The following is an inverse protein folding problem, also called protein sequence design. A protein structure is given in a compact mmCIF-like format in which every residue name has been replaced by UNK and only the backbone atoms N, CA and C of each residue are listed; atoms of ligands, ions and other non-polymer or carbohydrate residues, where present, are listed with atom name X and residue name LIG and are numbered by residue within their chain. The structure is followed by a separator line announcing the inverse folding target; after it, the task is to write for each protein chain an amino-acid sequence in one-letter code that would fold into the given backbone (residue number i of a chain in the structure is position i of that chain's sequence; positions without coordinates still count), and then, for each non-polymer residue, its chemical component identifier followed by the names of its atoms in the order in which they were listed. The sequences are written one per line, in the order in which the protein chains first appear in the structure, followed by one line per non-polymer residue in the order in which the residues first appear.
data_IF_941705369220
#
_entry.id   IF_941705369220
#
_cell.length_a   1.000
_cell.length_b   1.000
_cell.length_c   1.000
_cell.angle_alpha   90.00
_cell.angle_beta   90.00
_cell.angle_gamma   90.00
#
_symmetry.space_group_name_H-M   'P 1'
#
loop_
_entity.id
_entity.type
_entity.pdbx_description
1 polymer ?
#
# COMPACT_ATOMS: atom_id res chain seq x y z
N UNK A 1 -21.17 -5.54 -0.63
CA UNK A 1 -20.62 -4.26 -0.18
C UNK A 1 -21.50 -3.24 0.41
N UNK A 2 -22.60 -2.69 -0.69
CA UNK A 2 -23.53 -1.84 -0.18
C UNK A 2 -24.47 -2.15 1.53
N UNK A 3 -24.52 -3.22 1.64
CA UNK A 3 -25.19 -3.45 3.09
C UNK A 3 -24.75 -4.09 4.12
N UNK A 4 -23.17 -3.89 3.91
CA UNK A 4 -21.76 -3.72 4.81
C UNK A 4 -21.00 -2.41 5.21
N UNK A 5 -21.92 -1.02 4.54
CA UNK A 5 -21.31 0.07 4.32
C UNK A 5 -19.75 0.17 3.84
N UNK A 6 -18.87 -0.83 3.33
CA UNK A 6 -17.80 -0.69 2.99
C UNK A 6 -17.32 -0.52 0.84
N UNK A 7 -16.52 0.32 1.14
CA UNK A 7 -16.34 0.41 -0.54
C UNK A 7 -15.54 -0.33 -1.02
N UNK A 8 -16.16 -0.90 -2.21
CA UNK A 8 -14.94 -1.70 -3.04
C UNK A 8 -13.91 -1.00 -4.05
N UNK A 9 -14.31 0.34 -4.09
CA UNK A 9 -13.00 1.24 -4.70
C UNK A 9 -13.08 2.60 -3.62
N UNK A 10 -12.02 3.36 -3.32
CA UNK A 10 -11.60 4.27 -2.37
C UNK A 10 -10.25 5.65 -3.03
N UNK A 11 -10.45 6.52 -2.24
CA UNK A 11 -9.64 7.29 -2.71
C UNK A 11 -9.38 8.06 -1.63
N UNK A 12 -8.31 7.92 -1.09
CA UNK A 12 -7.99 8.80 0.72
C UNK A 12 -7.05 9.94 0.12
N UNK A 13 -6.89 10.69 0.08
CA UNK A 13 -6.52 12.25 0.16
C UNK A 13 -5.50 12.35 1.83
N UNK A 14 -4.54 12.89 2.16
CA UNK A 14 -4.14 12.80 3.05
C UNK A 14 -2.97 14.41 3.02
N UNK A 15 -3.44 15.20 4.20
CA UNK A 15 -2.36 16.43 4.52
C UNK A 15 -1.34 15.93 5.68
N UNK A 16 -0.14 15.92 5.60
CA UNK A 16 0.47 15.68 6.55
C UNK A 16 0.88 17.11 7.26
N UNK A 17 1.57 16.81 8.29
CA UNK A 17 2.22 18.45 9.38
C UNK A 17 2.80 19.00 9.20
N UNK A 18 3.83 18.51 8.47
CA UNK A 18 4.95 19.54 7.13
C UNK A 18 4.31 20.02 6.05
N UNK A 19 3.04 19.94 5.59
CA UNK A 19 2.18 20.69 4.95
C UNK A 19 2.70 19.79 3.09
N UNK A 20 2.86 18.20 3.48
CA UNK A 20 2.84 17.50 1.97
C UNK A 20 1.80 16.89 1.80
N UNK A 21 1.47 16.45 0.92
CA UNK A 21 0.23 15.68 0.38
C UNK A 21 0.81 14.06 -0.11
N UNK A 22 -0.41 13.06 0.67
CA UNK A 22 -0.41 12.07 0.17
C UNK A 22 -1.64 11.01 -0.75
N UNK A 23 -2.06 10.77 -1.74
CA UNK A 23 -3.08 10.59 -2.05
C UNK A 23 -2.51 8.34 -1.83
N UNK A 24 -3.84 8.15 -1.80
CA UNK A 24 -3.92 6.84 -1.80
C UNK A 24 -5.38 6.45 -2.56
N UNK A 25 -5.03 4.98 -3.68
CA UNK A 25 -6.05 4.95 -4.63
C UNK A 25 -6.20 3.65 -4.33
N UNK A 26 -7.50 2.70 -4.06
CA UNK A 26 -7.48 1.15 -3.63
C UNK A 26 -8.56 0.73 -4.32
N UNK A 27 -8.36 -0.27 -5.31
CA UNK A 27 -9.30 -1.40 -5.92
C UNK A 27 -9.87 -2.54 -5.45
N UNK A 28 -10.56 -2.89 -4.95
CA UNK A 28 -10.59 -5.12 -5.01
C UNK A 28 -11.25 -5.25 -6.14
N UNK A 29 -11.20 -4.33 -7.87
CA UNK A 29 -11.60 -4.91 -8.88
C UNK A 29 -10.51 -4.84 -10.10
N UNK A 30 -9.25 -5.31 -8.95
CA UNK A 30 -7.86 -5.65 -9.79
C UNK A 30 -8.02 -6.54 -11.18
N UNK A 31 -8.94 -6.89 -11.83
CA UNK A 31 -9.10 -8.03 -12.68
C UNK A 31 -7.86 -8.39 -13.64
N UNK A 32 -7.15 -7.29 -14.13
CA UNK A 32 -5.93 -7.30 -14.55
C UNK A 32 -4.52 -8.26 -13.89
N UNK A 33 -4.52 -7.74 -12.02
CA UNK A 33 -3.49 -8.41 -11.48
C UNK A 33 -3.18 -7.49 -10.27
N UNK A 34 -2.38 -7.80 -9.34
CA UNK A 34 -2.04 -7.37 -8.06
C UNK A 34 -1.33 -6.35 -8.31
N UNK A 35 -1.85 -4.95 -8.73
CA UNK A 35 -0.99 -3.89 -9.04
C UNK A 35 -0.54 -2.73 -7.73
N UNK A 36 0.43 -3.15 -7.08
CA UNK A 36 0.71 -2.06 -5.95
C UNK A 36 1.83 -1.18 -6.69
N UNK A 37 1.88 -0.06 -6.25
CA UNK A 37 2.79 1.09 -6.62
C UNK A 37 2.90 1.67 -5.95
N UNK A 38 4.17 2.80 -5.84
CA UNK A 38 4.32 3.80 -4.90
C UNK A 38 4.87 4.87 -5.31
N UNK A 39 4.21 6.49 -5.72
CA UNK A 39 5.12 6.94 -6.35
C UNK A 39 5.69 8.24 -4.96
N UNK A 40 6.71 8.88 -4.99
CA UNK A 40 7.02 9.97 -4.29
C UNK A 40 7.57 10.99 -5.27
N UNK A 41 6.80 12.03 -5.53
CA UNK A 41 7.33 13.58 -6.00
C UNK A 41 8.35 14.42 -4.80
N UNK A 42 9.41 14.38 -5.26
CA UNK A 42 10.38 15.77 -4.98
C UNK A 42 10.76 16.86 -5.39
N UNK A 43 10.88 17.93 -4.92
CA UNK A 43 11.66 18.87 -5.49
C UNK A 43 12.48 18.54 -6.38
N UNK A 44 13.49 17.78 -6.72
CA UNK A 44 14.43 17.66 -7.46
C UNK A 44 14.44 15.78 -8.52
N UNK A 45 12.86 15.73 -8.40
CA UNK A 45 12.50 14.93 -9.84
C UNK A 45 11.74 13.76 -8.62
N UNK A 46 11.12 12.31 -9.31
CA UNK A 46 9.97 11.25 -8.79
C UNK A 46 10.73 10.27 -8.73
N UNK A 47 10.56 9.37 -7.77
CA UNK A 47 10.95 8.03 -7.42
C UNK A 47 9.51 7.15 -7.50
N UNK A 48 9.73 5.78 -8.68
CA UNK A 48 8.68 5.18 -8.96
C UNK A 48 8.46 3.71 -8.16
N UNK A 49 8.09 2.88 -7.31
CA UNK A 49 8.47 1.72 -6.70
C UNK A 49 7.57 0.79 -6.55
N UNK A 50 7.66 -0.37 -7.65
CA UNK A 50 6.88 -1.41 -7.64
C UNK A 50 6.33 -1.34 -9.37
N UNK A 51 5.88 -2.81 -9.81
CA UNK A 51 5.71 -3.45 -11.12
C UNK A 51 4.86 -4.16 -11.30
N UNK A 52 4.10 -4.25 -12.67
CA UNK A 52 3.04 -5.16 -12.86
C UNK A 52 3.33 -5.91 -13.37
N UNK A 53 4.38 -6.37 -14.18
CA UNK A 53 4.52 -7.50 -14.96
C UNK A 53 5.32 -8.17 -14.51
N UNK A 54 5.45 -9.43 -14.02
CA UNK A 54 5.62 -10.15 -13.00
C UNK A 54 7.17 -11.23 -13.57
N UNK A 55 6.91 -11.73 -14.97
CA UNK A 55 8.19 -11.95 -15.57
C UNK A 55 9.04 -11.00 -16.55
N UNK A 56 10.32 -11.49 -17.15
CA UNK A 56 10.52 -10.50 -18.39
C UNK A 56 10.44 -11.23 -19.83
N UNK A 57 8.99 -11.92 -19.75
CA UNK A 57 8.41 -12.23 -21.09
C UNK A 57 7.92 -11.52 -21.74
N UNK A 58 7.42 -11.40 -23.22
CA UNK A 58 6.33 -11.20 -23.94
C UNK A 58 5.92 -11.94 -25.03
N UNK A 59 4.60 -12.13 -25.06
CA UNK A 59 3.88 -12.75 -26.21
C UNK A 59 3.86 -11.82 -27.47
N UNK A 60 4.34 -11.76 -28.50
CA UNK A 60 4.41 -11.24 -29.77
C UNK A 60 3.46 -12.02 -30.70
N UNK A 61 2.29 -11.41 -31.45
CA UNK A 61 1.77 -12.14 -32.00
C UNK A 61 1.21 -10.91 -33.09
N UNK A 62 0.92 -11.21 -34.35
CA UNK A 62 0.46 -10.35 -35.74
C UNK A 62 -0.14 -8.89 -35.35
N UNK A 63 -0.56 -9.02 -34.06
CA UNK A 63 -1.47 -7.72 -33.95
C UNK A 63 -1.74 -7.55 -32.52
N UNK A 64 -0.78 -8.07 -31.64
CA UNK A 64 -1.12 -8.08 -30.00
C UNK A 64 0.59 -8.21 -29.48
N UNK A 65 1.19 -7.22 -28.29
CA UNK A 65 2.24 -7.85 -27.86
C UNK A 65 1.34 -8.03 -26.04
N UNK A 66 1.94 -8.80 -25.59
CA UNK A 66 0.90 -8.75 -24.01
C UNK A 66 1.66 -9.26 -23.13
N UNK A 67 2.15 -8.88 -21.87
CA UNK A 67 3.06 -9.74 -20.86
C UNK A 67 2.03 -10.47 -19.78
N UNK A 68 2.47 -11.37 -18.71
CA UNK A 68 2.21 -11.42 -17.85
C UNK A 68 1.58 -10.46 -16.39
N UNK A 69 1.02 -10.45 -15.72
CA UNK A 69 1.03 -9.80 -14.19
C UNK A 69 0.79 -10.60 -13.04
N UNK A 70 1.26 -9.77 -12.12
CA UNK A 70 1.67 -10.21 -10.92
C UNK A 70 0.30 -10.60 -10.25
N UNK A 71 0.44 -12.42 -9.91
CA UNK A 71 -0.85 -12.57 -9.61
C UNK A 71 -2.12 -12.54 -8.53
N UNK A 72 -0.70 -12.16 -7.15
CA UNK A 72 -1.06 -12.32 -5.69
C UNK A 72 -0.06 -11.58 -4.72
N UNK A 73 -0.90 -11.14 -3.82
CA UNK A 73 0.67 -10.95 -2.77
C UNK A 73 1.70 -12.03 -2.48
N UNK A 74 1.07 -13.36 -2.81
CA UNK A 74 2.57 -13.84 -2.61
C UNK A 74 3.87 -14.02 -3.27
N UNK A 75 3.40 -13.85 -4.52
CA UNK A 75 4.12 -13.24 -5.83
C UNK A 75 4.76 -12.07 -5.53
N UNK A 76 3.94 -10.99 -5.04
CA UNK A 76 4.55 -9.48 -5.19
C UNK A 76 5.51 -9.46 -3.98
N UNK A 77 5.09 -10.64 -2.78
CA UNK A 77 6.02 -9.83 -1.44
C UNK A 77 6.89 -11.08 -0.93
N UNK A 78 6.87 -12.18 -1.51
CA UNK A 78 7.45 -13.16 -1.44
C UNK A 78 9.27 -13.06 -0.67
N UNK A 79 9.78 -12.08 -0.71
CA UNK A 79 11.23 -11.61 -0.77
C UNK A 79 10.92 -10.40 0.59
N UNK A 80 10.15 -9.64 0.52
CA UNK A 80 9.66 -8.87 1.47
C UNK A 80 9.20 -9.35 3.53
N UNK A 81 8.35 -10.95 2.55
CA UNK A 81 8.25 -11.89 3.82
C UNK A 81 9.20 -12.52 4.63
N UNK A 82 9.99 -13.18 3.91
CA UNK A 82 11.52 -13.67 4.14
C UNK A 82 12.58 -12.53 4.74
N UNK A 83 13.06 -11.41 4.06
CA UNK A 83 13.34 -10.73 4.55
C UNK A 83 12.49 -10.07 6.11
N UNK A 84 11.25 -10.02 6.11
CA UNK A 84 10.83 -9.30 7.53
C UNK A 84 11.24 -10.43 8.78
N UNK A 85 11.06 -11.84 8.18
CA UNK A 85 11.65 -13.00 9.31
C UNK A 85 13.25 -13.15 9.80
N UNK A 86 14.18 -12.80 8.65
CA UNK A 86 15.25 -12.54 8.81
C UNK A 86 15.12 -11.64 10.10
N UNK A 87 14.62 -10.45 9.64
CA UNK A 87 14.92 -9.18 10.62
C UNK A 87 14.41 -9.04 11.62
N UNK A 88 13.51 -9.95 12.49
CA UNK A 88 12.85 -10.47 13.39
C UNK A 88 13.54 -11.49 14.07
N UNK A 89 14.22 -12.74 13.23
CA UNK A 89 14.84 -13.51 14.22
C UNK A 89 16.67 -13.01 14.23
N UNK A 90 17.30 -11.61 13.47
CA UNK A 90 17.97 -11.14 14.13
C UNK A 90 17.94 -10.23 15.19
N UNK A 91 16.75 -9.65 15.53
CA UNK A 91 16.31 -8.57 16.55
C UNK A 91 16.25 -9.76 17.88
N UNK A 92 15.86 -10.76 17.69
CA UNK A 92 15.99 -11.84 18.65
C UNK A 92 17.08 -12.10 19.20
N UNK A 93 18.05 -12.16 18.50
CA UNK A 93 19.48 -13.07 18.56
C UNK A 93 20.62 -11.79 19.15
N UNK A 94 20.81 -10.95 18.16
CA UNK A 94 21.14 -10.18 18.70
C UNK A 94 20.58 -8.61 19.74
N UNK A 95 19.11 -9.20 20.31
CA UNK A 95 18.67 -7.99 21.46
C UNK A 95 18.72 -7.12 20.56
N UNK A 96 18.37 -6.40 19.67
CA UNK A 96 18.16 -5.57 18.89
C UNK A 96 16.77 -4.78 18.99
N UNK A 97 16.47 -3.33 18.97
CA UNK A 97 15.00 -3.26 18.99
C UNK A 97 14.36 -3.21 17.73
N UNK A 98 13.34 -3.67 17.73
CA UNK A 98 12.84 -3.47 16.37
C UNK A 98 12.52 -2.64 15.18
N UNK A 99 12.85 -2.47 14.26
CA UNK A 99 12.47 -1.27 13.33
C UNK A 99 10.93 -1.14 13.14
N UNK A 100 10.11 -1.85 13.34
CA UNK A 100 8.96 -1.74 13.55
C UNK A 100 8.44 -2.03 14.78
N UNK A 101 7.48 -1.22 15.31
CA UNK A 101 6.66 -1.26 16.72
C UNK A 101 5.22 -1.36 16.43
N UNK A 102 4.79 -1.90 17.93
CA UNK A 102 3.31 -1.50 18.27
C UNK A 102 2.87 -0.06 18.03
N UNK A 103 3.65 0.81 18.13
CA UNK A 103 3.60 2.14 18.01
C UNK A 103 3.21 2.47 16.43
N UNK A 104 3.61 1.70 15.53
CA UNK A 104 3.62 1.98 14.34
C UNK A 104 2.14 1.50 13.94
N UNK A 105 1.99 0.37 14.52
CA UNK A 105 0.68 -0.68 13.98
C UNK A 105 -0.76 0.47 14.48
N UNK A 106 -0.47 0.87 15.84
CA UNK A 106 -1.22 1.79 16.16
C UNK A 106 -1.46 3.28 15.67
N UNK A 107 -0.26 3.48 14.80
CA UNK A 107 -0.77 5.03 13.88
C UNK A 107 -1.13 4.78 12.33
N UNK A 108 -1.12 3.15 12.06
CA UNK A 108 -1.40 2.97 10.66
C UNK A 108 -3.36 2.61 10.83
N UNK A 109 -3.37 2.33 12.28
CA UNK A 109 -4.44 2.08 12.70
C UNK A 109 -5.89 2.96 12.27
N UNK A 110 -5.14 4.01 13.29
CA UNK A 110 -5.88 5.64 13.59
C UNK A 110 -5.87 6.03 12.12
N UNK A 111 -4.91 5.81 11.40
CA UNK A 111 -4.79 6.34 9.69
C UNK A 111 -6.61 5.84 9.22
N UNK A 112 -6.44 4.58 9.16
CA UNK A 112 -7.20 3.76 8.60
C UNK A 112 -9.15 4.21 9.16
N UNK A 113 -8.95 4.18 10.41
CA UNK A 113 -10.00 4.64 10.93
C UNK A 113 -10.56 6.24 10.82
N UNK A 114 -9.89 7.25 10.72
CA UNK A 114 -10.14 8.25 10.70
C UNK A 114 -10.88 8.54 8.85
N UNK A 115 -9.96 7.73 8.35
CA UNK A 115 -10.44 7.49 6.83
C UNK A 115 -11.89 6.92 6.74
N UNK A 116 -11.87 5.93 7.39
CA UNK A 116 -13.18 5.38 7.48
C UNK A 116 -14.48 6.45 8.19
N UNK A 117 -13.95 7.16 9.25
CA UNK A 117 -14.83 7.88 9.64
C UNK A 117 -14.97 9.10 8.64
N UNK A 118 -14.18 9.65 7.95
CA UNK A 118 -14.55 10.52 6.50
C UNK A 118 -15.26 10.48 5.64
N UNK A 119 -15.40 8.81 5.15
CA UNK A 119 -16.09 8.39 4.53
C UNK A 119 -17.38 8.67 4.82
N UNK A 120 -17.56 8.37 6.16
CA UNK A 120 -19.12 8.33 6.31
C UNK A 120 -19.56 9.66 6.92
N UNK A 121 -18.84 10.52 7.09
CA UNK A 121 -19.38 11.85 7.69
C UNK A 121 -19.63 12.96 6.19
N UNK A 122 -18.27 12.71 5.78
CA UNK A 122 -18.51 13.16 4.20
C UNK A 122 -17.57 14.70 4.61
N UNK A 123 -16.67 14.72 5.46
CA UNK A 123 -15.32 15.42 5.61
C UNK A 123 -14.36 15.13 6.07
N UNK A 124 -13.51 15.82 6.16
CA UNK A 124 -12.07 15.67 6.70
C UNK A 124 -12.16 15.42 8.23
N UNK A 125 -11.39 14.59 8.70
CA UNK A 125 -11.54 14.20 9.99
C UNK A 125 -9.88 14.16 10.00
N UNK A 126 -9.23 14.54 11.43
CA UNK A 126 -7.94 15.12 11.72
C UNK A 126 -7.92 13.28 12.56
N UNK A 127 -6.34 13.22 12.23
CA UNK A 127 -6.03 11.58 12.99
C UNK A 127 -6.00 11.85 14.48
N UNK A 128 -5.45 12.92 15.07
CA UNK A 128 -5.58 13.01 16.38
C UNK A 128 -7.10 13.06 16.98
N UNK A 129 -8.10 12.95 16.43
CA UNK A 129 -9.45 12.53 16.71
C UNK A 129 -9.89 11.65 17.29
N UNK A 130 -8.96 10.49 16.68
CA UNK A 130 -8.93 9.08 16.81
C UNK A 130 -8.31 8.72 17.60
N UNK A 131 -9.07 7.84 18.66
CA UNK A 131 -8.97 7.39 19.82
C UNK A 131 -8.16 6.25 19.96
#
# INVERSE_FOLDING_TARGET
MEDFRDPDNAIVNMYFENGNLGAIDLSRSGFYGYDIQSEILGTAGCLRCGYLRETPIQVMKDNAISHDTVPGFYERFEKAYIDQLFDFFENVIQDREPSVTAADGLAALKIGLAATKSYHENHVVEVKEIE
#
